data_IF_766272298904
#
_entry.id   IF_766272298904
#
_cell.length_a   1.000
_cell.length_b   1.000
_cell.length_c   1.000
_cell.angle_alpha   90.00
_cell.angle_beta   90.00
_cell.angle_gamma   90.00
#
_symmetry.space_group_name_H-M   'P 1'
#
loop_
_entity.id
_entity.type
_entity.pdbx_description
1 polymer ?
#
# COMPACT_ATOMS: atom_id res chain seq x y z
N UNK A 1 8.09 11.83 -11.47
CA UNK A 1 6.49 11.71 -10.56
C UNK A 1 5.63 12.45 -11.93
N UNK A 2 5.85 13.35 -12.99
CA UNK A 2 4.78 13.80 -13.57
C UNK A 2 4.74 12.72 -14.57
N UNK A 3 5.85 12.38 -14.85
CA UNK A 3 5.29 11.25 -16.19
C UNK A 3 4.53 10.03 -15.67
N UNK A 4 4.87 9.65 -14.09
CA UNK A 4 3.63 8.83 -13.41
C UNK A 4 2.33 9.01 -13.76
N UNK A 5 1.97 10.45 -13.04
CA UNK A 5 0.73 11.11 -13.12
C UNK A 5 0.22 10.87 -15.02
N UNK A 6 1.03 11.37 -15.54
CA UNK A 6 0.58 11.15 -17.26
C UNK A 6 0.82 9.98 -17.72
N UNK A 7 1.00 8.90 -17.19
CA UNK A 7 0.70 7.25 -17.16
C UNK A 7 -1.09 7.41 -17.06
N UNK A 8 -0.98 7.54 -15.19
CA UNK A 8 -2.41 7.14 -14.83
C UNK A 8 -3.15 8.44 -15.76
N UNK A 9 -3.24 9.75 -15.93
CA UNK A 9 -4.07 10.12 -16.82
C UNK A 9 -4.77 9.64 -18.40
N UNK A 10 -3.80 8.84 -18.82
CA UNK A 10 -3.64 8.23 -20.41
C UNK A 10 -4.93 7.21 -20.12
N UNK A 11 -4.06 6.56 -18.99
CA UNK A 11 -5.15 5.09 -18.64
C UNK A 11 -6.39 5.88 -18.27
N UNK A 12 -7.17 6.83 -18.35
CA UNK A 12 -8.44 7.33 -17.79
C UNK A 12 -8.39 6.70 -16.50
N UNK A 13 -7.40 6.70 -15.15
CA UNK A 13 -7.29 6.75 -14.13
C UNK A 13 -7.60 8.06 -12.71
N UNK A 14 -6.45 9.28 -13.68
CA UNK A 14 -6.91 9.98 -13.31
C UNK A 14 -7.54 11.05 -14.15
N UNK A 15 -8.36 12.06 -13.73
CA UNK A 15 -8.34 13.42 -14.51
C UNK A 15 -8.34 14.99 -14.02
N UNK A 16 -8.03 15.41 -14.81
CA UNK A 16 -7.42 16.92 -14.89
C UNK A 16 -6.16 17.13 -15.62
N UNK A 17 -4.85 18.16 -15.06
CA UNK A 17 -5.07 18.62 -13.72
C UNK A 17 -6.37 19.96 -14.00
N UNK A 18 -7.15 20.54 -13.18
CA UNK A 18 -8.26 21.13 -12.94
C UNK A 18 -7.87 22.73 -12.27
N UNK A 19 -8.01 23.61 -12.51
CA UNK A 19 -8.12 24.71 -11.49
C UNK A 19 -8.94 24.65 -9.93
N UNK A 20 -8.41 25.44 -9.25
CA UNK A 20 -9.29 25.46 -8.10
C UNK A 20 -10.75 26.20 -8.77
N UNK A 21 -10.91 27.27 -9.40
CA UNK A 21 -12.32 28.30 -10.28
C UNK A 21 -12.79 26.49 -10.71
N UNK A 22 -12.32 26.29 -11.46
CA UNK A 22 -13.07 25.36 -12.38
C UNK A 22 -13.86 24.09 -11.81
N UNK A 23 -13.34 23.83 -10.27
CA UNK A 23 -14.07 23.14 -9.46
C UNK A 23 -14.76 23.60 -8.49
N UNK A 24 -14.64 24.52 -8.03
CA UNK A 24 -16.16 25.39 -7.37
C UNK A 24 -16.89 25.98 -8.46
N UNK A 25 -16.80 26.02 -9.25
CA UNK A 25 -18.24 26.32 -10.58
C UNK A 25 -18.90 25.06 -10.54
N UNK A 26 -18.44 24.08 -10.28
CA UNK A 26 -19.37 22.69 -10.32
C UNK A 26 -19.21 22.17 -9.06
N UNK A 27 -18.91 22.18 -8.12
CA UNK A 27 -19.12 21.48 -6.78
C UNK A 27 -18.97 22.56 -5.64
N UNK A 28 -20.32 22.20 -5.02
CA UNK A 28 -20.08 23.38 -3.98
C UNK A 28 -18.81 23.11 -2.35
N UNK A 29 -18.66 21.58 -2.22
CA UNK A 29 -17.71 21.10 -1.56
C UNK A 29 -16.83 20.51 -2.60
N UNK A 30 -14.86 20.51 -2.05
CA UNK A 30 -14.25 19.36 -2.66
C UNK A 30 -12.92 19.72 -1.26
N UNK A 31 -12.40 18.91 -1.34
CA UNK A 31 -10.90 19.17 -0.73
C UNK A 31 -9.80 17.97 -1.33
N UNK A 32 -8.73 19.28 -1.24
CA UNK A 32 -7.41 19.00 -1.35
C UNK A 32 -6.50 18.24 -0.65
N UNK A 33 -5.56 16.50 -1.07
CA UNK A 33 -4.55 16.14 -0.37
C UNK A 33 -3.15 16.58 -0.67
N UNK A 34 -2.34 16.54 0.25
CA UNK A 34 -0.78 16.71 -0.50
C UNK A 34 -0.05 15.90 -0.84
N UNK A 35 0.04 15.77 -2.03
CA UNK A 35 0.80 14.36 -2.94
C UNK A 35 2.30 14.16 -2.54
N UNK A 36 2.56 13.28 -1.69
CA UNK A 36 3.72 12.56 -1.16
C UNK A 36 4.80 11.77 -2.46
N UNK A 37 5.91 11.52 -2.28
CA UNK A 37 6.44 10.77 -2.97
C UNK A 37 7.57 8.96 -2.03
N UNK A 38 6.83 8.16 -2.71
CA UNK A 38 7.88 6.93 -2.62
C UNK A 38 9.08 6.51 -3.77
N UNK A 39 9.93 6.48 -3.43
CA UNK A 39 10.95 5.86 -4.38
C UNK A 39 10.92 4.37 -4.28
N UNK A 40 10.74 3.64 -5.03
CA UNK A 40 10.71 2.14 -4.95
C UNK A 40 12.00 2.01 -5.35
N UNK A 41 12.80 0.16 -4.52
CA UNK A 41 13.88 -0.40 -5.02
C UNK A 41 14.38 -0.09 -6.56
N UNK A 42 13.09 0.14 -7.34
CA UNK A 42 13.76 -0.28 -8.65
C UNK A 42 14.07 1.44 -9.28
N UNK A 43 14.00 2.52 -7.97
CA UNK A 43 14.29 3.74 -8.64
C UNK A 43 13.34 4.54 -9.19
N UNK A 44 11.81 3.55 -9.35
CA UNK A 44 10.31 4.55 -9.92
C UNK A 44 9.97 4.79 -8.72
N UNK A 45 9.26 6.53 -9.19
CA UNK A 45 8.64 7.09 -7.93
C UNK A 45 6.80 7.02 -8.19
N UNK A 46 6.55 6.41 -7.05
CA UNK A 46 5.08 6.67 -6.99
C UNK A 46 4.36 7.83 -6.12
N UNK A 47 3.56 8.46 -6.87
CA UNK A 47 2.68 9.29 -5.79
C UNK A 47 2.14 8.68 -5.30
N UNK A 48 1.73 9.42 -3.84
CA UNK A 48 0.75 9.04 -2.70
C UNK A 48 -0.34 10.16 -2.47
N UNK A 49 -1.45 10.23 -2.49
CA UNK A 49 -1.88 10.55 -2.03
C UNK A 49 -2.41 10.44 -0.31
N UNK A 50 -1.56 11.74 0.59
CA UNK A 50 -2.36 11.89 1.73
C UNK A 50 -3.30 11.90 2.66
N UNK A 51 -4.23 11.09 2.59
CA UNK A 51 -5.60 11.07 3.00
C UNK A 51 -5.35 11.52 4.76
N UNK A 52 -4.49 11.19 5.36
CA UNK A 52 -4.43 11.37 6.89
C UNK A 52 -3.79 13.09 7.67
N UNK A 53 -3.85 13.70 6.15
CA UNK A 53 -3.54 14.86 5.97
C UNK A 53 -4.72 15.72 6.57
N UNK A 54 -4.57 16.79 7.44
CA UNK A 54 -4.02 16.84 8.29
C UNK A 54 -3.65 16.39 9.62
N UNK A 55 -2.61 15.74 10.10
CA UNK A 55 -2.78 15.12 11.36
C UNK A 55 -3.26 15.87 13.24
N UNK A 56 -3.95 15.60 13.29
CA UNK A 56 -3.59 15.92 15.04
C UNK A 56 -4.41 17.37 15.05
N UNK A 57 -5.06 17.91 14.04
CA UNK A 57 -6.50 18.85 13.80
C UNK A 57 -7.24 19.02 14.07
N UNK A 58 -8.29 18.85 15.31
CA UNK A 58 -9.15 18.88 15.73
C UNK A 58 -10.73 19.36 14.86
N UNK A 59 -9.53 21.21 14.51
CA UNK A 59 -11.17 21.95 13.79
C UNK A 59 -11.31 21.40 12.04
N UNK A 60 -10.38 20.45 11.74
CA UNK A 60 -9.76 20.37 10.22
C UNK A 60 -10.07 18.87 10.25
N UNK A 61 -10.79 17.79 9.83
CA UNK A 61 -10.54 16.68 10.05
C UNK A 61 -10.27 15.81 8.77
N UNK A 62 -9.26 14.69 9.38
CA UNK A 62 -8.41 14.47 7.98
C UNK A 62 -9.55 13.51 6.69
N UNK A 63 -9.17 13.36 5.41
CA UNK A 63 -10.24 12.37 4.98
C UNK A 63 -10.34 10.90 5.57
N UNK A 64 -8.80 10.58 6.04
CA UNK A 64 -9.25 9.22 7.20
C UNK A 64 -9.90 8.83 8.91
N UNK A 65 -10.32 9.89 9.00
CA UNK A 65 -10.61 10.66 10.57
C UNK A 65 -12.09 10.79 10.27
N UNK A 66 -12.95 10.53 8.80
CA UNK A 66 -14.35 10.15 8.73
C UNK A 66 -15.10 9.08 8.50
N UNK A 67 -13.48 8.20 8.65
CA UNK A 67 -13.99 6.82 8.42
C UNK A 67 -14.05 5.68 9.21
N UNK A 68 -14.76 5.05 9.31
CA UNK A 68 -15.06 4.13 10.67
C UNK A 68 -14.28 2.88 9.99
N UNK A 69 -13.49 2.56 10.79
CA UNK A 69 -12.18 1.63 10.66
C UNK A 69 -13.23 -0.12 10.95
N UNK A 70 -14.05 -0.17 11.99
CA UNK A 70 -15.33 -0.71 12.17
C UNK A 70 -15.89 -1.76 10.57
N UNK A 71 -16.33 -0.66 10.56
CA UNK A 71 -16.82 -0.94 8.91
C UNK A 71 -15.97 -1.95 7.94
N UNK A 72 -14.66 -1.83 7.96
CA UNK A 72 -13.94 -2.64 7.11
C UNK A 72 -13.07 -3.46 7.21
N UNK A 73 -13.82 -4.43 8.71
CA UNK A 73 -12.82 -5.08 9.43
C UNK A 73 -12.67 -6.52 7.98
N UNK A 74 -11.43 -6.92 8.17
CA UNK A 74 -10.82 -8.01 7.51
C UNK A 74 -10.52 -9.00 8.30
N UNK A 75 -11.18 -10.24 7.37
CA UNK A 75 -10.57 -11.41 8.09
C UNK A 75 -9.31 -11.89 7.37
N UNK A 76 -8.20 -11.28 7.58
CA UNK A 76 -7.21 -11.60 7.20
C UNK A 76 -6.43 -12.91 8.16
N UNK A 77 -6.10 -14.02 6.97
CA UNK A 77 -5.36 -14.93 7.89
C UNK A 77 -4.08 -14.82 8.05
N UNK A 78 -3.71 -14.84 9.63
CA UNK A 78 -2.18 -14.17 10.14
C UNK A 78 -1.54 -15.45 9.73
N UNK A 79 0.04 -14.66 10.01
CA UNK A 79 0.78 -16.27 10.43
C UNK A 79 0.41 -17.46 11.11
N UNK A 80 -0.49 -17.03 12.00
CA UNK A 80 -1.13 -18.56 13.51
C UNK A 80 -1.52 -19.12 12.75
N UNK A 81 -3.01 -18.62 11.90
CA UNK A 81 -3.81 -19.30 10.96
C UNK A 81 -3.24 -20.10 9.92
N UNK A 82 -1.84 -19.79 8.78
CA UNK A 82 -1.70 -20.50 8.05
C UNK A 82 -1.19 -21.71 8.42
N UNK A 83 0.16 -21.01 9.45
CA UNK A 83 0.79 -22.69 10.28
C UNK A 83 -0.33 -23.09 11.32
N UNK A 84 -1.27 -23.16 11.55
CA UNK A 84 -1.76 -24.45 12.20
C UNK A 84 -2.57 -24.99 10.90
N UNK A 85 -3.61 -23.95 9.81
CA UNK A 85 -3.74 -24.46 8.71
C UNK A 85 -2.73 -26.23 8.19
N UNK A 86 -1.61 -25.46 7.99
CA UNK A 86 -0.59 -26.47 7.36
C UNK A 86 -0.03 -27.39 8.38
N UNK A 87 -0.11 -27.43 9.73
CA UNK A 87 0.36 -28.15 10.52
C UNK A 87 -0.79 -29.82 10.27
N UNK A 88 -1.91 -29.38 10.16
CA UNK A 88 -3.43 -30.19 10.24
C UNK A 88 -3.04 -30.72 9.30
N UNK A 89 -2.66 -30.15 7.89
CA UNK A 89 -2.66 -31.51 6.81
C UNK A 89 -1.76 -32.60 6.75
N UNK A 90 -2.29 -33.73 6.58
CA UNK A 90 -1.88 -35.01 6.72
C UNK A 90 -1.62 -35.60 5.62
N UNK A 91 -2.07 -34.99 4.45
CA UNK A 91 -2.16 -35.43 2.94
C UNK A 91 -0.77 -34.32 1.83
N UNK A 92 0.23 -34.82 1.23
CA UNK A 92 1.26 -33.98 0.37
C UNK A 92 0.16 -32.66 -0.05
N UNK A 93 0.69 -31.35 0.04
CA UNK A 93 0.22 -30.36 -0.56
C UNK A 93 1.66 -29.66 -1.15
N UNK A 94 0.89 -28.77 -2.07
CA UNK A 94 2.03 -27.53 -2.83
C UNK A 94 1.56 -26.20 -2.66
N UNK A 95 2.49 -25.00 -2.87
CA UNK A 95 1.49 -23.69 -2.47
C UNK A 95 2.14 -23.07 -3.65
N UNK A 96 1.26 -21.82 -3.88
CA UNK A 96 1.33 -21.50 -5.55
C UNK A 96 1.25 -19.95 -4.64
N UNK A 97 1.68 -18.74 -5.27
CA UNK A 97 1.48 -17.68 -4.71
C UNK A 97 1.18 -16.89 -5.97
N UNK A 98 0.32 -15.67 -5.95
CA UNK A 98 0.13 -14.83 -6.87
C UNK A 98 0.08 -13.63 -5.92
N UNK A 99 0.60 -12.32 -6.70
CA UNK A 99 0.62 -10.88 -6.45
C UNK A 99 -0.46 -10.15 -7.22
N UNK A 100 -1.41 -9.35 -7.02
CA UNK A 100 -2.06 -8.51 -7.46
C UNK A 100 -1.34 -7.55 -8.01
N UNK A 101 -1.36 -7.11 -9.20
CA UNK A 101 -0.45 -6.12 -9.71
C UNK A 101 -1.51 -4.61 -9.06
N UNK A 102 -0.64 -3.58 -8.53
CA UNK A 102 -1.32 -2.42 -7.79
C UNK A 102 -2.87 -2.68 -7.39
N UNK A 103 -3.25 -4.01 -6.84
CA UNK A 103 -4.32 -4.65 -6.28
C UNK A 103 -5.68 -3.15 -5.89
N UNK A 104 -5.26 -2.49 -5.14
CA UNK A 104 -5.95 -1.05 -4.55
C UNK A 104 -6.20 0.24 -5.93
N UNK A 105 -5.41 0.14 -6.65
CA UNK A 105 -5.44 0.96 -7.74
C UNK A 105 -5.57 0.28 -9.04
N UNK A 106 -6.15 -0.82 -8.53
CA UNK A 106 -7.16 -1.34 -10.09
C UNK A 106 -8.60 -0.92 -9.97
N UNK A 107 -9.03 -1.23 -8.41
CA UNK A 107 -10.65 -1.03 -8.00
C UNK A 107 -10.95 0.92 -7.65
N UNK A 108 -12.17 0.94 -8.69
CA UNK A 108 -12.59 2.20 -8.79
C UNK A 108 -13.36 2.82 -7.71
N UNK A 109 -13.06 3.61 -6.96
CA UNK A 109 -14.28 4.23 -6.17
C UNK A 109 -15.34 5.02 -6.70
N UNK A 110 -16.27 4.97 -5.67
CA UNK A 110 -17.73 5.43 -6.15
C UNK A 110 -17.63 7.29 -6.66
N UNK A 111 -18.30 7.65 -7.52
CA UNK A 111 -17.77 9.07 -7.96
C UNK A 111 -18.39 10.11 -6.77
N UNK A 112 -19.42 9.30 -5.81
CA UNK A 112 -19.58 10.26 -4.70
C UNK A 112 -18.42 10.71 -3.86
N UNK A 113 -17.30 9.72 -3.37
CA UNK A 113 -16.08 10.01 -2.77
C UNK A 113 -14.63 10.40 -3.71
N UNK A 114 -15.07 10.56 -5.17
CA UNK A 114 -14.00 11.43 -5.93
C UNK A 114 -13.55 13.14 -5.38
N UNK A 115 -14.92 13.69 -4.74
CA UNK A 115 -14.29 14.92 -4.36
C UNK A 115 -13.67 14.99 -2.63
N UNK A 116 -13.07 13.60 -2.33
CA UNK A 116 -12.57 13.34 -0.92
C UNK A 116 -11.29 12.90 -1.48
N UNK A 117 -10.85 12.77 -2.48
CA UNK A 117 -9.60 11.84 -3.31
C UNK A 117 -8.43 13.04 -3.85
N UNK A 118 -8.87 13.80 -4.23
CA UNK A 118 -8.38 15.36 -4.91
C UNK A 118 -7.20 15.50 -4.49
N UNK A 119 -5.62 15.23 -5.59
CA UNK A 119 -4.54 15.74 -5.52
C UNK A 119 -4.18 16.81 -5.72
N UNK A 120 -3.33 17.66 -4.80
CA UNK A 120 -2.85 18.55 -5.35
C UNK A 120 -1.44 18.74 -6.01
N UNK A 121 -1.20 18.65 -7.47
CA UNK A 121 -0.01 18.31 -7.78
C UNK A 121 1.47 19.72 -7.78
N UNK A 122 2.97 19.78 -8.33
CA UNK A 122 3.37 20.32 -8.04
C UNK A 122 3.13 21.98 -8.57
N UNK A 123 2.48 21.92 -9.80
CA UNK A 123 2.32 22.89 -10.67
C UNK A 123 0.76 23.79 -9.99
N UNK A 124 0.40 23.21 -8.65
CA UNK A 124 -0.91 23.80 -7.96
C UNK A 124 -2.34 23.25 -8.86
N UNK A 125 -2.35 22.65 -10.16
CA UNK A 125 -3.26 22.32 -10.50
C UNK A 125 -4.06 21.15 -9.62
N UNK A 126 -4.76 19.99 -9.54
CA UNK A 126 -5.97 19.78 -8.56
C UNK A 126 -6.32 18.11 -9.59
N UNK A 127 -5.37 17.27 -9.52
CA UNK A 127 -5.93 16.07 -9.85
C UNK A 127 -7.27 15.10 -9.42
N UNK A 128 -8.66 14.73 -9.69
CA UNK A 128 -9.14 13.63 -9.17
C UNK A 128 -8.79 12.25 -9.78
N UNK A 129 -8.01 11.71 -8.35
CA UNK A 129 -8.05 10.32 -8.62
C UNK A 129 -9.28 9.16 -8.09
N UNK A 130 -9.52 8.40 -9.57
CA UNK A 130 -10.71 7.94 -9.42
C UNK A 130 -10.70 6.47 -8.58
N UNK A 131 -9.24 5.67 -8.42
CA UNK A 131 -9.20 4.77 -7.44
C UNK A 131 -8.80 4.60 -6.78
N UNK A 132 -8.87 3.52 -5.43
CA UNK A 132 -8.26 3.80 -4.07
C UNK A 132 -6.79 4.03 -4.70
N UNK A 133 -6.49 4.57 -3.30
CA UNK A 133 -5.53 5.49 -3.36
C UNK A 133 -4.70 4.62 -2.09
N UNK A 134 -3.47 4.10 -2.05
CA UNK A 134 -2.46 3.93 -0.80
C UNK A 134 -2.69 4.51 0.32
N UNK A 135 -2.93 3.89 1.22
CA UNK A 135 -2.65 4.26 2.59
C UNK A 135 -4.07 5.31 3.23
N UNK A 136 -5.37 4.74 2.03
CA UNK A 136 -6.03 5.35 2.73
C UNK A 136 -6.49 4.17 4.04
N UNK A 137 -7.57 4.43 5.07
CA UNK A 137 -8.06 3.36 6.01
C UNK A 137 -9.16 2.38 5.24
N UNK A 138 -9.87 2.31 4.56
CA UNK A 138 -10.57 1.69 3.88
C UNK A 138 -10.59 1.44 2.40
N UNK A 139 -8.72 0.88 2.40
CA UNK A 139 -8.31 0.29 0.89
C UNK A 139 -8.12 -1.05 0.77
N UNK A 140 -9.04 -2.00 1.25
CA UNK A 140 -9.45 -2.96 1.25
C UNK A 140 -9.24 -3.63 -0.33
N UNK A 141 -9.18 -4.78 -0.75
CA UNK A 141 -9.82 -5.45 -1.90
C UNK A 141 -9.80 -7.08 -1.19
N UNK A 142 -11.26 -7.46 -1.15
CA UNK A 142 -11.39 -8.61 -0.94
C UNK A 142 -10.84 -9.78 -2.77
N UNK A 143 -10.04 -10.42 -2.54
CA UNK A 143 -9.06 -11.79 -3.55
C UNK A 143 -9.55 -12.84 -3.26
N UNK A 144 -10.49 -13.26 -5.03
CA UNK A 144 -10.54 -14.73 -5.08
C UNK A 144 -9.54 -15.12 -5.81
N UNK A 145 -10.35 -16.23 -5.77
CA UNK A 145 -9.03 -17.39 -6.64
C UNK A 145 -8.84 -16.65 -8.04
N UNK A 146 -7.34 -17.00 -8.63
CA UNK A 146 -6.84 -16.30 -9.51
C UNK A 146 -8.00 -16.44 -11.30
N UNK A 147 -8.24 -17.46 -11.12
CA UNK A 147 -9.35 -17.93 -12.39
C UNK A 147 -10.63 -16.85 -12.03
N UNK A 148 -10.92 -16.58 -10.98
CA UNK A 148 -11.88 -15.29 -10.36
C UNK A 148 -12.16 -14.53 -10.45
N UNK A 149 -10.75 -14.23 -10.13
CA UNK A 149 -9.97 -12.61 -9.98
C UNK A 149 -9.78 -12.44 -11.38
N UNK A 150 -9.58 -13.27 -12.48
CA UNK A 150 -9.39 -12.62 -13.58
C UNK A 150 -10.47 -12.62 -14.70
N UNK A 151 -11.83 -13.53 -14.16
CA UNK A 151 -12.98 -12.67 -14.47
C UNK A 151 -13.54 -11.63 -14.19
N UNK A 152 -13.24 -11.33 -13.12
CA UNK A 152 -13.36 -9.83 -12.40
C UNK A 152 -12.85 -9.17 -12.90
N UNK A 153 -11.89 -9.22 -13.96
CA UNK A 153 -10.88 -7.73 -14.51
C UNK A 153 -9.54 -7.82 -14.11
N UNK A 154 -9.30 -8.12 -12.70
CA UNK A 154 -7.73 -8.53 -11.52
C UNK A 154 -6.97 -8.60 -12.39
N UNK A 155 -5.97 -8.12 -12.67
CA UNK A 155 -4.74 -7.82 -13.45
C UNK A 155 -3.70 -8.41 -12.21
N UNK A 156 -3.48 -9.53 -12.38
CA UNK A 156 -2.42 -9.83 -11.62
C UNK A 156 -0.70 -9.60 -12.06
N UNK A 157 -0.12 -9.29 -11.17
CA UNK A 157 1.26 -9.78 -11.45
C UNK A 157 2.00 -11.43 -12.65
N UNK A 158 2.29 -10.96 -13.65
CA UNK A 158 2.56 -12.39 -14.39
C UNK A 158 3.99 -13.02 -13.59
N UNK A 159 5.17 -11.85 -13.87
CA UNK A 159 5.91 -12.28 -13.06
C UNK A 159 6.22 -12.68 -11.49
N UNK A 160 5.19 -12.44 -10.66
CA UNK A 160 5.08 -12.72 -9.38
C UNK A 160 4.21 -14.18 -9.16
N UNK A 161 3.87 -14.63 -10.25
CA UNK A 161 2.92 -16.14 -10.20
C UNK A 161 3.55 -17.01 -9.78
N UNK A 162 3.98 -17.47 -8.66
CA UNK A 162 5.00 -18.72 -8.26
C UNK A 162 4.09 -20.08 -8.57
N UNK A 163 4.41 -21.23 -9.42
CA UNK A 163 3.78 -22.44 -9.56
C UNK A 163 3.95 -23.01 -8.12
N UNK A 164 2.81 -24.39 -8.18
CA UNK A 164 2.92 -25.22 -7.33
C UNK A 164 4.19 -25.50 -6.89
N UNK A 165 4.53 -25.61 -5.99
CA UNK A 165 5.90 -25.57 -5.18
C UNK A 165 6.01 -26.29 -3.75
N UNK A 166 6.89 -26.86 -3.10
CA UNK A 166 7.08 -27.65 -1.97
C UNK A 166 7.28 -26.53 -0.87
N UNK A 167 8.01 -25.21 -1.75
CA UNK A 167 8.42 -24.42 -0.69
C UNK A 167 8.69 -22.98 -1.27
N UNK A 168 7.82 -21.78 -0.64
CA UNK A 168 7.36 -20.85 -1.45
C UNK A 168 7.83 -19.67 -0.27
N UNK A 169 8.15 -18.64 -0.66
CA UNK A 169 8.47 -16.95 -0.22
C UNK A 169 6.64 -16.58 0.01
N UNK A 170 6.14 -16.12 1.24
CA UNK A 170 5.01 -15.69 1.45
C UNK A 170 5.08 -14.51 2.69
N UNK A 171 4.60 -13.71 2.97
CA UNK A 171 4.79 -12.44 3.80
C UNK A 171 6.41 -12.34 4.81
N UNK A 172 7.66 -12.43 3.97
CA UNK A 172 8.45 -12.18 4.12
C UNK A 172 9.11 -13.62 4.63
N UNK A 173 8.45 -14.64 4.77
CA UNK A 173 9.29 -15.83 5.49
C UNK A 173 9.24 -16.92 4.17
N UNK A 174 9.86 -17.91 4.59
CA UNK A 174 10.00 -19.44 3.62
C UNK A 174 9.09 -19.98 4.25
N UNK A 175 8.34 -21.04 4.00
CA UNK A 175 7.30 -21.57 4.14
C UNK A 175 7.56 -23.37 3.24
N UNK A 176 8.00 -23.75 3.99
CA UNK A 176 7.82 -25.24 3.92
C UNK A 176 7.08 -25.88 4.31
N UNK A 177 5.67 -26.59 3.14
CA UNK A 177 5.01 -27.84 3.40
C UNK A 177 5.08 -29.14 3.53
N UNK A 178 6.40 -29.73 3.09
CA UNK A 178 7.01 -31.35 3.36
C UNK A 178 7.71 -30.92 4.55
N UNK A 179 8.43 -29.82 4.96
CA UNK A 179 8.92 -30.02 6.65
C UNK A 179 7.95 -29.29 7.24
N UNK A 180 7.17 -29.00 7.27
CA UNK A 180 6.10 -28.04 7.84
C UNK A 180 6.87 -26.53 8.69
N UNK A 181 7.83 -26.16 8.13
CA UNK A 181 8.68 -25.50 8.54
C UNK A 181 8.42 -23.87 7.92
N UNK A 182 8.28 -22.91 8.91
CA UNK A 182 8.60 -21.39 8.73
C UNK A 182 9.73 -21.01 8.91
N UNK A 183 10.57 -20.07 8.13
CA UNK A 183 12.33 -19.49 8.58
C UNK A 183 11.93 -18.33 7.95
N UNK A 184 13.36 -17.77 8.44
CA UNK A 184 13.13 -16.45 7.73
C UNK A 184 14.47 -16.61 6.45
N UNK A 185 14.35 -15.67 5.11
CA UNK A 185 15.47 -15.78 4.24
C UNK A 185 16.47 -15.39 4.54
N UNK A 186 17.27 -16.19 4.00
CA UNK A 186 19.01 -16.28 4.72
C UNK A 186 19.55 -14.77 4.73
N UNK A 187 19.49 -14.08 3.53
CA UNK A 187 19.83 -12.24 3.39
C UNK A 187 19.01 -11.94 4.36
N UNK A 188 18.02 -11.54 4.88
CA UNK A 188 17.15 -11.16 6.05
C UNK A 188 18.20 -11.36 7.58
N UNK A 189 18.36 -12.91 7.20
CA UNK A 189 18.79 -13.26 8.59
C UNK A 189 20.07 -12.46 8.53
N UNK A 190 20.77 -12.64 8.02
CA UNK A 190 22.25 -11.51 7.69
C UNK A 190 22.31 -10.65 7.78
N UNK A 191 21.29 -9.67 6.92
CA UNK A 191 20.61 -8.26 7.41
C UNK A 191 20.49 -7.74 9.01
N UNK A 192 19.31 -8.87 9.81
CA UNK A 192 19.53 -8.69 11.20
C UNK A 192 20.58 -8.83 12.02
N UNK A 193 21.73 -10.06 11.63
CA UNK A 193 22.83 -9.81 12.27
C UNK A 193 23.86 -9.00 12.43
N UNK A 194 23.89 -8.44 11.05
CA UNK A 194 24.64 -7.28 11.45
C UNK A 194 24.19 -6.15 11.65
N UNK A 195 22.75 -6.13 12.21
CA UNK A 195 22.12 -4.99 12.69
C UNK A 195 22.39 -5.06 14.45
N UNK A 196 22.15 -6.14 14.70
CA UNK A 196 22.45 -6.63 16.39
C UNK A 196 23.73 -6.95 16.86
N UNK A 197 24.88 -6.86 15.47
CA UNK A 197 26.39 -6.51 15.93
C UNK A 197 27.04 -4.90 16.64
N UNK A 198 25.77 -4.09 15.35
CA UNK A 198 26.07 -2.75 15.33
C UNK A 198 25.74 -2.55 17.31
N UNK A 199 25.18 -2.85 18.05
CA UNK A 199 24.46 -3.05 19.10
C UNK A 199 25.54 -3.56 20.14
N UNK A 200 26.15 -5.09 19.78
CA UNK A 200 27.32 -5.07 20.75
C UNK A 200 28.43 -4.50 20.48
N UNK A 201 29.00 -3.80 19.73
CA UNK A 201 30.00 -2.54 19.68
C UNK A 201 29.91 -1.93 20.88
N UNK A 202 30.57 -2.36 22.36
CA UNK A 202 30.08 -1.01 23.29
C UNK A 202 30.77 0.20 23.24
N UNK A 203 30.20 1.04 23.89
CA UNK A 203 31.09 2.62 23.71
C UNK A 203 30.58 3.04 22.06
N UNK A 204 29.36 3.03 21.94
CA UNK A 204 28.66 4.71 21.39
C UNK A 204 27.35 4.94 21.78
N UNK A 205 27.15 6.03 22.76
CA UNK A 205 25.90 6.38 23.34
C UNK A 205 24.64 6.66 21.71
N UNK A 206 23.42 5.53 22.42
CA UNK A 206 22.75 5.22 21.15
C UNK A 206 21.90 6.31 20.60
N UNK A 207 22.41 6.80 19.40
CA UNK A 207 21.89 7.68 18.78
C UNK A 207 20.36 6.71 18.20
N UNK A 208 19.13 6.71 18.62
CA UNK A 208 18.38 6.61 18.31
C UNK A 208 17.41 6.82 16.95
N UNK A 209 18.17 6.26 15.90
CA UNK A 209 17.41 6.63 14.72
C UNK A 209 16.44 6.30 14.75
N UNK A 210 15.15 6.72 15.66
CA UNK A 210 13.65 6.35 14.62
C UNK A 210 13.32 6.22 13.41
N UNK A 211 13.53 5.62 12.70
CA UNK A 211 13.30 5.26 11.61
C UNK A 211 11.63 5.72 11.29
N UNK A 212 11.21 6.79 11.91
CA UNK A 212 9.59 7.71 12.05
C UNK A 212 9.98 8.01 10.07
N UNK A 213 9.21 7.35 9.27
CA UNK A 213 9.20 8.06 8.39
C UNK A 213 7.80 9.46 8.28
N UNK A 214 8.17 10.59 9.42
CA UNK A 214 8.49 12.16 9.15
C UNK A 214 8.67 12.79 8.43
N UNK A 215 9.03 13.04 7.44
CA UNK A 215 9.42 14.49 6.68
C UNK A 215 8.25 15.81 7.65
N UNK A 216 9.38 16.21 8.45
CA UNK A 216 8.77 16.97 9.25
C UNK A 216 8.96 18.59 7.81
N UNK A 217 8.28 19.11 7.42
CA UNK A 217 8.77 20.20 6.79
C UNK A 217 8.17 21.41 8.06
N UNK A 218 9.93 21.75 8.36
CA UNK A 218 10.21 23.04 9.34
C UNK A 218 9.47 24.22 8.41
N UNK A 219 8.31 25.18 8.25
CA UNK A 219 8.10 26.09 8.01
C UNK A 219 8.14 27.34 9.17
N UNK A 220 9.15 28.10 8.94
CA UNK A 220 9.64 29.10 9.46
C UNK A 220 8.63 30.21 9.26
N UNK A 221 7.75 31.21 9.81
CA UNK A 221 6.91 32.12 9.85
C UNK A 221 6.86 33.04 8.29
#
# INVERSE_FOLDING_TARGET
>A
MEESIKKEIQAGQMFGPYSTDQLSTRFAFFRTNPSGAVVKGDGSVRPVNNLSFPRNKPKIPSVSSSVDKSDYTTTWDNFKTVSRFLRRQTEPLKLAIFDSEKACCQIPTAKSQWLYLLIKNFDKGILIDTRIAFGGVAGYTPIHPLTRSEELGVKTNPTKILPFCEEQKYIGFIWSVTGKTVRLPDDKKFQRIQQIKQFLKANTPGEFAQHSTSSAIVENV
#
